data_IF_253614256401
#
_entry.id   IF_253614256401
#
_cell.length_a   1.000
_cell.length_b   1.000
_cell.length_c   1.000
_cell.angle_alpha   90.00
_cell.angle_beta   90.00
_cell.angle_gamma   90.00
#
_symmetry.space_group_name_H-M   'P 1'
#
loop_
_entity.id
_entity.type
_entity.pdbx_description
1 polymer ?
#
# COMPACT_ATOMS: atom_id res chain seq x y z
N UNK A 1 -16.84 -30.90 -23.91
CA UNK A 1 -16.35 -29.71 -22.56
C UNK A 1 -14.47 -29.73 -22.56
N UNK A 2 -13.65 -28.26 -22.55
CA UNK A 2 -12.27 -28.17 -22.37
C UNK A 2 -12.51 -27.63 -21.07
N UNK A 3 -11.61 -28.83 -20.34
CA UNK A 3 -10.78 -28.53 -18.94
C UNK A 3 -10.15 -27.10 -18.38
N UNK A 4 -10.42 -26.25 -18.33
CA UNK A 4 -9.74 -25.01 -17.67
C UNK A 4 -8.62 -25.21 -16.32
N UNK A 5 -8.03 -25.52 -17.03
CA UNK A 5 -6.73 -25.39 -15.98
C UNK A 5 -5.95 -24.41 -15.44
N UNK A 6 -6.51 -23.87 -13.95
CA UNK A 6 -5.77 -22.74 -13.55
C UNK A 6 -4.28 -22.87 -13.20
N UNK A 7 -3.96 -22.39 -13.63
CA UNK A 7 -2.33 -22.32 -13.44
C UNK A 7 -2.34 -21.51 -12.44
N UNK A 8 -1.48 -22.36 -11.17
CA UNK A 8 -1.18 -21.69 -10.00
C UNK A 8 -0.30 -19.97 -10.22
N UNK A 9 -0.41 -19.14 -10.17
CA UNK A 9 0.55 -18.18 -10.33
C UNK A 9 1.33 -17.90 -9.14
N UNK A 10 2.40 -18.62 -8.76
CA UNK A 10 3.11 -18.24 -7.89
C UNK A 10 3.66 -17.06 -8.10
N UNK A 11 2.94 -16.41 -7.52
CA UNK A 11 3.94 -14.45 -7.38
C UNK A 11 5.08 -14.41 -7.14
N UNK A 12 6.28 -14.16 -8.12
CA UNK A 12 7.36 -14.06 -7.92
C UNK A 12 7.94 -12.95 -6.76
N UNK A 13 6.99 -12.12 -6.67
CA UNK A 13 6.87 -10.60 -5.72
C UNK A 13 7.33 -11.43 -3.88
N UNK A 14 8.89 -12.10 -3.66
CA UNK A 14 9.37 -11.60 -2.68
C UNK A 14 8.63 -9.92 -2.43
N UNK A 15 8.01 -10.06 -1.35
CA UNK A 15 7.05 -8.81 -0.76
C UNK A 15 8.70 -8.39 0.05
N UNK A 16 9.62 -7.61 -0.78
CA UNK A 16 10.68 -6.83 0.37
C UNK A 16 9.56 -5.72 0.92
N UNK A 17 9.99 -5.94 1.74
CA UNK A 17 9.99 -5.09 3.62
C UNK A 17 10.50 -4.07 3.00
N UNK A 18 10.63 -3.15 1.60
CA UNK A 18 10.66 -1.59 1.55
C UNK A 18 10.27 -0.80 2.48
N UNK A 19 11.08 0.30 2.52
CA UNK A 19 10.26 1.31 3.31
C UNK A 19 9.50 2.21 2.39
N UNK A 20 8.41 2.96 2.14
CA UNK A 20 7.80 3.63 1.91
C UNK A 20 8.88 5.03 1.37
N UNK A 21 8.95 6.36 0.08
CA UNK A 21 9.48 6.80 0.19
C UNK A 21 8.51 8.26 0.05
N UNK A 22 9.06 9.85 0.35
CA UNK A 22 8.37 10.72 0.50
C UNK A 22 7.67 10.98 -0.87
N UNK A 23 6.41 11.08 -1.42
CA UNK A 23 5.82 11.17 -2.58
C UNK A 23 5.30 10.28 -3.38
N UNK A 24 5.43 8.96 -2.38
CA UNK A 24 5.29 7.34 -3.21
C UNK A 24 3.71 7.58 -2.99
N UNK A 25 2.63 7.23 -3.69
CA UNK A 25 1.48 6.07 -3.84
C UNK A 25 1.30 5.24 -3.06
N UNK A 26 0.52 5.19 -1.98
CA UNK A 26 0.32 3.74 -1.07
C UNK A 26 -1.32 3.69 -0.99
N UNK A 27 -1.55 2.29 -0.99
CA UNK A 27 -3.07 1.21 -0.16
C UNK A 27 -2.63 2.05 1.22
N UNK A 28 -3.51 2.34 1.93
CA UNK A 28 -4.29 2.49 3.12
C UNK A 28 -4.65 1.05 3.51
N UNK A 29 -4.27 0.51 3.93
CA UNK A 29 -4.85 -0.64 5.08
C UNK A 29 -5.66 -0.41 6.33
N UNK A 30 -6.83 0.06 5.87
CA UNK A 30 -8.20 0.07 6.73
C UNK A 30 -8.84 -1.85 7.17
N UNK A 31 -8.38 -1.96 8.73
CA UNK A 31 -9.06 -3.29 8.48
C UNK A 31 -10.56 -3.63 8.65
N UNK A 32 -11.47 -2.43 8.82
CA UNK A 32 -12.48 -2.13 8.60
C UNK A 32 -13.46 -2.42 7.18
N UNK A 33 -12.53 -2.24 6.51
CA UNK A 33 -12.92 -2.23 4.57
C UNK A 33 -12.65 -3.75 4.21
N UNK A 34 -12.96 -3.75 2.73
CA UNK A 34 -12.65 -5.29 2.08
C UNK A 34 -11.20 -4.14 1.18
N UNK A 35 -10.24 -5.41 1.13
CA UNK A 35 -9.01 -4.71 0.53
C UNK A 35 -9.63 -4.03 -1.32
N UNK A 36 -10.72 -4.61 -1.83
CA UNK A 36 -11.01 -3.63 -3.33
C UNK A 36 -11.45 -2.48 -3.39
N UNK A 37 -11.92 -1.60 -2.06
CA UNK A 37 -12.05 -0.64 -1.59
C UNK A 37 -11.34 0.21 -0.69
N UNK A 38 -10.08 0.01 -0.68
CA UNK A 38 -8.87 0.89 -0.03
C UNK A 38 -8.43 1.73 -0.64
N UNK A 39 -8.11 3.07 0.12
CA UNK A 39 -8.30 4.33 -0.33
C UNK A 39 -6.39 4.70 -0.69
N UNK A 40 -6.47 4.84 -2.05
CA UNK A 40 -4.55 5.11 -2.69
C UNK A 40 -4.61 6.61 -1.31
N UNK A 41 -3.40 6.76 -0.86
CA UNK A 41 -2.99 8.28 -0.67
C UNK A 41 -1.51 8.06 -1.04
N UNK A 42 -1.59 9.56 -1.32
CA UNK A 42 0.46 10.15 -1.45
C UNK A 42 1.09 10.64 0.00
N UNK A 43 1.92 9.50 0.59
CA UNK A 43 3.03 10.14 1.11
C UNK A 43 3.61 11.72 1.13
N UNK A 44 3.42 12.22 1.81
CA UNK A 44 4.25 13.70 1.64
C UNK A 44 4.80 14.24 2.63
N UNK A 45 5.05 13.45 3.75
CA UNK A 45 6.11 13.57 4.18
C UNK A 45 6.05 12.23 5.34
N UNK A 46 8.12 11.95 5.87
CA UNK A 46 8.26 10.88 6.35
C UNK A 46 9.08 11.58 7.86
N UNK A 47 8.47 11.00 8.56
CA UNK A 47 9.02 11.21 10.61
C UNK A 47 9.69 10.34 10.53
N UNK A 48 11.01 10.43 10.73
CA UNK A 48 12.06 9.54 11.22
C UNK A 48 12.43 10.47 12.66
N UNK A 49 12.54 9.06 14.21
CA UNK A 49 12.87 9.51 15.11
C UNK A 49 14.51 10.14 15.10
N UNK A 50 15.15 10.21 16.32
CA UNK A 50 16.56 9.89 16.17
C UNK A 50 17.59 8.89 15.96
N UNK A 51 16.79 7.59 16.19
CA UNK A 51 17.03 6.66 16.20
C UNK A 51 17.23 6.04 14.77
N UNK A 52 16.81 7.07 13.87
CA UNK A 52 16.27 6.67 12.38
C UNK A 52 15.22 5.79 12.30
N UNK A 53 14.52 5.19 13.43
CA UNK A 53 12.96 4.25 13.17
C UNK A 53 12.39 5.61 12.70
N UNK A 54 11.44 5.23 11.32
CA UNK A 54 10.38 5.89 10.73
C UNK A 54 9.17 5.69 11.91
N UNK A 55 8.83 6.43 12.63
CA UNK A 55 7.68 6.43 13.57
C UNK A 55 6.33 6.97 13.27
N UNK A 56 6.36 7.81 12.19
CA UNK A 56 5.03 8.68 11.95
C UNK A 56 5.37 8.50 10.04
N UNK A 57 3.75 8.96 9.63
CA UNK A 57 4.20 9.70 8.13
C UNK A 57 3.16 10.61 8.16
N UNK A 58 3.13 11.83 7.50
CA UNK A 58 1.88 12.34 6.78
C UNK A 58 1.25 11.75 5.54
N UNK A 59 0.45 11.69 5.08
CA UNK A 59 -0.86 11.44 4.10
C UNK A 59 -1.41 12.38 3.52
N UNK A 60 -1.93 12.33 1.97
CA UNK A 60 -2.99 13.42 1.86
C UNK A 60 -3.80 12.51 1.38
N UNK A 61 -4.80 12.21 1.25
CA UNK A 61 -5.71 10.98 0.79
C UNK A 61 -6.43 12.09 -0.53
N UNK A 62 -6.86 11.24 -1.80
CA UNK A 62 -7.38 11.77 -2.54
C UNK A 62 -8.99 11.70 -2.35
N UNK A 63 -9.22 13.21 -2.04
CA UNK A 63 -11.08 13.28 -1.75
C UNK A 63 -11.40 12.47 -3.34
N UNK A 64 -12.48 11.87 -3.10
CA UNK A 64 -13.42 11.69 -3.88
C UNK A 64 -14.47 12.86 -3.97
N UNK A 65 -14.19 13.39 -5.18
CA UNK A 65 -15.89 14.38 -5.42
C UNK A 65 -16.72 13.61 -5.77
N UNK A 66 -17.91 13.90 -4.84
CA UNK A 66 -19.17 13.40 -5.55
C UNK A 66 -19.71 14.33 -6.67
#
# INVERSE_FOLDING_TARGET
LRERTQKELTSPRVVEKRIPHENEIVLLNDPETPRGVWQLARITKLKRGMDGKKRNHTITRWKRTQ
#
